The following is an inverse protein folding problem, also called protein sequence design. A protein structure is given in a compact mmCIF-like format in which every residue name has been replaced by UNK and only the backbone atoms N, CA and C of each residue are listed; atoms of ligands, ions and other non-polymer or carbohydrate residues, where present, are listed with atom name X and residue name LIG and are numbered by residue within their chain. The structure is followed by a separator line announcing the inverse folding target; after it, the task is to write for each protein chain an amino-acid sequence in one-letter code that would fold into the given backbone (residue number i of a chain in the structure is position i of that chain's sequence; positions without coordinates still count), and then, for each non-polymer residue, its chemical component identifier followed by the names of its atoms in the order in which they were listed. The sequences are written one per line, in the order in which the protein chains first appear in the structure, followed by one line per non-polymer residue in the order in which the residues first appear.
data_IF_638734408317
#
_entry.id   IF_638734408317
#
_cell.length_a   1.000
_cell.length_b   1.000
_cell.length_c   1.000
_cell.angle_alpha   90.00
_cell.angle_beta   90.00
_cell.angle_gamma   90.00
#
_symmetry.space_group_name_H-M   'P 1'
#
loop_
_entity.id
_entity.type
_entity.pdbx_description
1 polymer ?
#
# COMPACT_ATOMS: atom_id res chain seq x y z
N UNK A 1 28.37 -25.61 -5.61
CA UNK A 1 28.31 -24.93 -5.89
C UNK A 1 26.65 -24.13 -5.94
N UNK A 2 26.59 -23.18 -4.98
CA UNK A 2 25.83 -22.57 -4.55
C UNK A 2 24.72 -21.79 -5.36
N UNK A 3 23.87 -22.59 -5.61
CA UNK A 3 22.45 -21.91 -6.54
C UNK A 3 22.63 -19.91 -6.14
N UNK A 4 22.99 -19.43 -7.04
CA UNK A 4 23.19 -18.03 -7.04
C UNK A 4 21.26 -17.27 -6.77
N UNK A 5 20.93 -16.61 -5.35
CA UNK A 5 19.62 -16.51 -5.36
C UNK A 5 19.12 -15.88 -6.26
N UNK A 6 18.24 -16.88 -6.96
CA UNK A 6 17.44 -16.21 -7.67
C UNK A 6 15.93 -15.77 -7.82
N UNK A 7 15.41 -14.70 -8.18
CA UNK A 7 14.24 -14.09 -7.75
C UNK A 7 13.08 -14.51 -8.88
N UNK A 8 12.33 -14.59 -8.37
CA UNK A 8 11.26 -15.01 -9.01
C UNK A 8 10.06 -13.85 -9.61
N UNK A 9 10.48 -13.20 -10.86
CA UNK A 9 9.41 -12.27 -11.15
C UNK A 9 8.04 -12.38 -11.32
N UNK A 10 7.54 -14.04 -11.12
CA UNK A 10 5.82 -13.78 -11.11
C UNK A 10 5.40 -13.91 -9.71
N UNK A 11 6.26 -14.14 -8.85
CA UNK A 11 6.16 -14.41 -7.26
C UNK A 11 6.39 -12.04 -7.11
N UNK A 12 7.01 -11.56 -7.71
CA UNK A 12 7.31 -9.83 -7.47
C UNK A 12 6.26 -9.74 -8.12
N UNK A 13 5.16 -9.89 -9.07
CA UNK A 13 4.26 -9.49 -9.65
C UNK A 13 3.01 -9.73 -8.88
N UNK A 14 3.04 -11.13 -8.15
CA UNK A 14 1.83 -11.41 -7.77
C UNK A 14 1.77 -10.31 -6.14
N UNK A 15 2.89 -10.37 -5.27
CA UNK A 15 3.10 -9.41 -4.14
C UNK A 15 2.54 -7.89 -4.39
N UNK A 16 2.70 -7.31 -5.94
CA UNK A 16 2.96 -6.49 -6.23
C UNK A 16 1.00 -5.90 -6.39
N UNK A 17 0.75 -7.22 -6.36
CA UNK A 17 -1.28 -7.09 -6.37
C UNK A 17 -1.31 -7.17 -5.69
N UNK A 18 -1.06 -7.66 -4.81
CA UNK A 18 -1.92 -8.06 -3.51
C UNK A 18 -1.66 -6.01 -2.46
N UNK A 19 -0.27 -5.64 -2.76
CA UNK A 19 -0.54 -3.90 -2.37
C UNK A 19 -1.01 -3.40 -2.90
N UNK A 20 -1.40 -3.36 -4.19
CA UNK A 20 -2.55 -2.75 -4.59
C UNK A 20 -3.68 -3.04 -4.26
N UNK A 21 -4.13 -4.31 -4.03
CA UNK A 21 -5.55 -4.22 -3.24
C UNK A 21 -5.41 -3.91 -1.51
N UNK A 22 -4.17 -4.05 -1.13
CA UNK A 22 -4.07 -3.51 0.46
C UNK A 22 -4.39 -1.86 0.27
N UNK A 23 -3.75 -1.01 -0.94
CA UNK A 23 -3.96 0.27 -1.01
C UNK A 23 -5.01 0.80 -0.79
N UNK A 24 -5.94 -0.14 -1.80
CA UNK A 24 -7.28 0.22 -2.02
C UNK A 24 -8.44 0.24 -0.85
N UNK A 25 -7.84 -0.77 -0.11
CA UNK A 25 -8.30 -0.98 1.30
C UNK A 25 -7.73 0.69 2.24
N UNK A 26 -6.44 0.85 2.40
CA UNK A 26 -6.29 1.40 2.93
C UNK A 26 -6.82 3.18 2.72
N UNK A 27 -7.58 2.99 1.25
CA UNK A 27 -7.78 4.51 0.67
C UNK A 27 -9.29 4.03 0.82
N UNK A 28 -9.39 3.15 0.85
CA UNK A 28 -11.77 2.81 1.27
C UNK A 28 -11.18 3.53 2.84
N UNK A 29 -10.93 3.02 4.02
CA UNK A 29 -10.33 2.98 5.27
C UNK A 29 -10.28 4.92 5.58
N UNK A 30 -9.35 5.41 4.86
CA UNK A 30 -9.16 7.06 4.96
C UNK A 30 -10.72 7.60 4.27
N UNK A 31 -11.50 7.13 3.64
CA UNK A 31 -12.39 7.37 2.98
C UNK A 31 -13.12 7.69 3.92
N UNK A 32 -13.86 6.35 4.66
CA UNK A 32 -14.85 6.16 5.52
C UNK A 32 -14.58 7.44 7.18
N UNK A 33 -13.35 7.35 7.41
CA UNK A 33 -12.79 8.70 8.11
C UNK A 33 -13.50 10.06 7.82
N UNK A 34 -13.42 10.25 6.68
CA UNK A 34 -13.81 11.58 6.19
C UNK A 34 -15.71 11.68 6.78
N UNK A 35 -16.40 11.12 6.98
CA UNK A 35 -17.80 11.40 7.10
C UNK A 35 -17.35 11.61 8.98
N UNK A 36 -18.41 12.76 9.25
CA UNK A 36 -18.51 13.22 10.82
C UNK A 36 -19.04 12.16 11.71
N UNK A 37 -18.69 12.37 12.65
CA UNK A 37 -18.95 10.67 13.55
C UNK A 37 -20.82 11.16 14.19
N UNK A 38 -21.29 12.05 13.68
CA UNK A 38 -22.40 12.49 14.48
C UNK A 38 -22.37 13.09 15.78
N UNK A 39 -23.21 13.45 16.43
CA UNK A 39 -23.09 13.87 18.05
C UNK A 39 -22.71 12.86 18.32
N UNK A 40 -21.61 12.70 19.50
CA UNK A 40 -21.23 12.22 20.16
C UNK A 40 -21.17 12.65 21.64
N UNK A 41 -22.12 13.64 22.39
CA UNK A 41 -22.98 13.83 23.82
C UNK A 41 -21.77 14.96 23.94
N UNK A 42 -21.07 14.86 25.31
CA UNK A 42 -20.84 16.02 26.21
C UNK A 42 -19.74 16.71 25.17
N UNK A 43 -19.92 18.35 25.15
CA UNK A 43 -19.31 19.33 24.71
C UNK A 43 -17.51 18.73 24.87
N UNK A 44 -16.66 18.92 23.52
CA UNK A 44 -15.43 18.66 23.82
C UNK A 44 -15.22 17.35 23.23
N UNK A 45 -16.34 16.22 23.50
CA UNK A 45 -16.11 14.71 22.88
C UNK A 45 -16.04 14.61 21.38
N UNK A 46 -16.84 15.28 20.86
CA UNK A 46 -16.66 15.81 19.59
C UNK A 46 -15.76 16.16 18.82
N UNK A 47 -15.34 17.68 19.57
CA UNK A 47 -13.80 18.04 18.67
C UNK A 47 -12.96 17.25 18.96
N UNK A 48 -13.04 16.60 20.00
CA UNK A 48 -11.66 15.83 20.43
C UNK A 48 -11.66 14.43 19.39
N UNK A 49 -12.90 13.67 19.07
CA UNK A 49 -13.01 12.55 18.12
C UNK A 49 -12.64 13.06 16.76
N UNK A 50 -13.35 14.15 16.08
CA UNK A 50 -12.82 15.29 15.23
C UNK A 50 -11.18 15.29 14.75
N UNK A 51 -10.36 15.63 15.76
CA UNK A 51 -9.36 16.00 15.62
C UNK A 51 -8.88 14.54 15.64
N UNK A 52 -8.75 13.27 16.26
CA UNK A 52 -8.05 12.18 16.00
C UNK A 52 -8.92 10.85 14.91
N UNK A 53 -9.72 11.63 14.05
CA UNK A 53 -10.16 10.88 12.82
C UNK A 53 -9.38 11.60 11.67
N UNK A 54 -9.03 13.03 11.92
CA UNK A 54 -8.16 13.95 10.88
C UNK A 54 -6.98 13.78 10.76
N UNK A 55 -6.48 12.90 12.23
CA UNK A 55 -5.04 12.82 12.37
C UNK A 55 -5.05 10.95 11.87
N UNK A 56 -5.68 10.48 11.80
CA UNK A 56 -5.90 9.23 11.42
C UNK A 56 -6.05 8.65 9.71
N UNK A 57 -6.79 10.04 9.54
CA UNK A 57 -7.14 9.95 7.70
C UNK A 57 -5.84 10.76 7.31
N UNK A 58 -4.89 11.84 7.90
CA UNK A 58 -4.08 11.91 7.19
C UNK A 58 -2.44 10.92 7.31
N UNK A 59 -2.36 10.25 8.63
CA UNK A 59 -1.40 8.82 8.58
C UNK A 59 -1.95 8.02 7.43
N UNK A 60 -2.88 7.38 7.16
CA UNK A 60 -3.57 6.80 6.00
C UNK A 60 -2.78 6.79 5.03
N UNK A 61 -3.61 8.39 4.56
CA UNK A 61 -3.10 9.12 3.43
C UNK A 61 -1.34 8.77 2.99
N UNK A 62 -0.88 8.87 3.95
CA UNK A 62 0.79 8.96 3.76
C UNK A 62 1.64 7.30 3.90
N UNK A 63 0.44 6.47 3.60
CA UNK A 63 1.11 4.86 3.04
C UNK A 63 0.82 4.98 2.24
N UNK A 64 2.36 4.72 1.70
CA UNK A 64 2.53 4.97 -0.33
C UNK A 64 2.82 3.47 -0.72
N UNK A 65 1.56 2.49 -0.55
CA UNK A 65 1.76 0.88 -1.31
C UNK A 65 1.56 0.95 -2.64
N UNK A 66 0.88 2.02 -3.18
CA UNK A 66 0.82 1.83 -4.86
C UNK A 66 2.54 2.30 -5.25
N UNK A 67 3.06 2.87 -4.89
CA UNK A 67 4.58 3.55 -5.35
C UNK A 67 5.61 2.04 -4.81
N UNK A 68 5.11 1.52 -3.56
CA UNK A 68 5.96 0.02 -3.15
C UNK A 68 5.51 -1.28 -4.63
N UNK A 69 4.23 -0.98 -4.84
CA UNK A 69 3.55 -1.85 -5.89
C UNK A 69 4.85 -1.49 -6.85
N UNK A 70 5.17 -0.50 -7.28
CA UNK A 70 5.07 -0.02 -8.89
C UNK A 70 6.67 -0.51 -8.51
N UNK A 71 7.38 -0.37 -8.16
CA UNK A 71 8.59 -0.74 -7.60
C UNK A 71 9.12 -1.73 -7.85
N UNK A 72 8.33 -3.35 -7.32
CA UNK A 72 7.94 -4.19 -7.63
C UNK A 72 8.02 -4.79 -8.76
N UNK A 73 7.43 -4.06 -9.69
CA UNK A 73 7.26 -4.81 -11.09
C UNK A 73 8.18 -3.98 -11.72
N UNK A 74 8.83 -3.17 -11.43
CA UNK A 74 10.05 -2.32 -12.26
C UNK A 74 10.77 -3.19 -12.16
N UNK A 75 10.96 -3.82 -10.64
CA UNK A 75 12.06 -4.71 -10.11
C UNK A 75 11.94 -6.37 -11.08
N UNK A 76 10.57 -6.85 -11.22
CA UNK A 76 10.25 -7.92 -12.09
C UNK A 76 10.51 -7.49 -13.08
N UNK A 77 10.32 -6.67 -13.44
CA UNK A 77 10.92 -6.21 -15.65
C UNK A 77 12.35 -6.45 -16.09
N UNK A 78 12.98 -6.06 -14.91
CA UNK A 78 14.37 -6.01 -14.75
C UNK A 78 14.88 -7.64 -14.69
N UNK A 79 14.34 -8.20 -13.79
CA UNK A 79 15.04 -9.22 -13.78
C UNK A 79 14.47 -10.38 -14.85
N UNK A 80 13.11 -10.48 -15.22
CA UNK A 80 13.02 -10.92 -16.43
C UNK A 80 13.80 -10.68 -17.89
N UNK A 81 14.34 -9.39 -18.08
CA UNK A 81 14.69 -9.18 -19.36
C UNK A 81 16.20 -9.86 -18.63
N UNK A 82 17.17 -9.95 -17.38
CA UNK A 82 17.83 -10.53 -17.03
C UNK A 82 18.13 -12.19 -17.37
N UNK A 83 17.18 -12.66 -16.97
CA UNK A 83 16.56 -13.87 -17.55
C UNK A 83 17.09 -14.58 -19.32
N UNK A 84 16.23 -13.34 -20.17
CA UNK A 84 16.26 -13.65 -21.56
C UNK A 84 17.71 -13.63 -21.91
N UNK A 85 17.93 -12.31 -21.18
CA UNK A 85 19.57 -12.19 -21.67
C UNK A 85 20.53 -13.53 -21.29
N UNK A 86 20.27 -14.15 -20.61
CA UNK A 86 20.96 -15.44 -20.19
C UNK A 86 20.79 -16.67 -20.91
N UNK A 87 19.37 -16.87 -21.66
CA UNK A 87 18.60 -18.02 -22.47
C UNK A 87 19.55 -17.78 -23.91
N UNK A 88 19.62 -16.71 -24.34
CA UNK A 88 20.61 -16.34 -25.70
C UNK A 88 21.79 -16.42 -25.52
#
# INVERSE_FOLDING_TARGET
MSRGYQVDPDALGAFAGRLEEAADEVRAAAAGLAEPPGDLGPEGVTEAVEHLVAEWAEVLRGVELDALADALRAAGEVYRQADELRHD
#
